data_IF_616901939096
#
_entry.id   IF_616901939096
#
_cell.length_a   1.000
_cell.length_b   1.000
_cell.length_c   1.000
_cell.angle_alpha   90.00
_cell.angle_beta   90.00
_cell.angle_gamma   90.00
#
_symmetry.space_group_name_H-M   'P 1'
#
loop_
_entity.id
_entity.type
_entity.pdbx_description
1 polymer ?
#
# COMPACT_ATOMS: atom_id res chain seq x y z
N UNK A 1 -5.16 0.08 11.39
CA UNK A 1 -4.47 1.61 11.78
C UNK A 1 -3.83 1.48 12.82
N UNK A 2 -4.36 0.71 14.20
CA UNK A 2 -3.29 0.53 15.52
C UNK A 2 -1.86 0.05 15.20
N UNK A 3 -1.79 -1.06 13.96
CA UNK A 3 -0.24 -1.04 13.93
C UNK A 3 0.56 -0.69 13.40
N UNK A 4 -0.08 0.40 12.28
CA UNK A 4 0.46 1.28 11.59
C UNK A 4 1.16 2.53 12.62
N UNK A 5 -0.13 2.86 13.73
CA UNK A 5 0.89 4.07 14.76
C UNK A 5 1.94 3.64 15.47
N UNK A 6 1.81 1.86 15.93
CA UNK A 6 2.73 1.42 16.32
C UNK A 6 4.17 1.51 15.97
N UNK A 7 3.96 0.95 14.47
CA UNK A 7 5.56 0.67 13.40
C UNK A 7 5.65 2.15 14.03
N UNK A 8 5.12 3.39 13.69
CA UNK A 8 5.63 4.28 13.17
C UNK A 8 5.83 5.43 14.36
N UNK A 9 5.49 4.22 15.77
CA UNK A 9 5.96 4.71 17.30
C UNK A 9 7.58 4.10 17.54
N UNK A 10 8.15 3.07 16.74
CA UNK A 10 9.46 3.15 16.84
C UNK A 10 10.69 3.56 16.46
N UNK A 11 11.61 3.50 17.16
CA UNK A 11 12.83 4.05 15.98
C UNK A 11 12.91 3.69 14.90
N UNK A 12 13.16 2.06 15.16
CA UNK A 12 13.49 1.63 13.43
C UNK A 12 12.70 2.20 12.61
N UNK A 13 11.22 2.50 12.93
CA UNK A 13 10.59 2.98 11.48
C UNK A 13 11.09 4.14 10.55
N UNK A 14 11.72 4.50 10.92
CA UNK A 14 12.39 5.84 10.43
C UNK A 14 12.69 5.50 9.15
N UNK A 15 12.76 6.34 8.13
CA UNK A 15 12.66 6.03 6.70
C UNK A 15 11.47 4.92 6.39
N UNK A 16 11.01 4.84 6.69
CA UNK A 16 9.28 4.05 6.12
C UNK A 16 8.64 5.27 5.73
N UNK A 17 8.05 4.77 4.56
CA UNK A 17 6.32 5.21 4.16
C UNK A 17 4.98 4.03 4.19
N UNK A 18 3.93 4.40 4.84
CA UNK A 18 2.71 4.13 4.17
C UNK A 18 2.17 3.94 3.39
N UNK A 19 1.96 2.80 2.61
CA UNK A 19 1.94 2.75 0.95
C UNK A 19 0.42 1.96 0.56
N UNK A 20 0.37 0.99 -0.44
CA UNK A 20 -0.66 0.22 -0.53
C UNK A 20 -2.37 1.03 -0.66
N UNK A 21 -2.90 0.33 0.14
CA UNK A 21 -4.22 0.38 0.12
C UNK A 21 -4.70 1.41 1.39
N UNK A 22 -3.59 1.03 2.52
CA UNK A 22 -3.55 1.69 3.84
C UNK A 22 -3.60 3.40 3.67
N UNK A 23 -2.26 3.64 2.86
CA UNK A 23 -1.90 5.42 2.86
C UNK A 23 -3.12 5.99 2.20
N UNK A 24 -4.04 5.27 0.86
CA UNK A 24 -5.11 5.55 -0.06
C UNK A 24 -5.94 5.83 1.15
N UNK A 25 -6.36 5.50 2.52
CA UNK A 25 -7.23 5.20 3.23
C UNK A 25 -7.67 6.27 4.79
N UNK A 26 -5.69 6.08 5.03
CA UNK A 26 -4.74 7.25 5.73
C UNK A 26 -5.18 9.01 4.82
N UNK A 27 -5.18 8.90 3.76
CA UNK A 27 -5.12 10.09 3.39
C UNK A 27 -6.71 10.68 2.73
N UNK A 28 -7.57 9.42 3.33
CA UNK A 28 -9.01 10.25 2.90
C UNK A 28 -9.25 9.57 1.06
N UNK A 29 -8.43 9.21 0.57
CA UNK A 29 -8.19 9.11 -0.82
C UNK A 29 -9.65 7.68 -1.21
N UNK A 30 -10.09 6.86 -0.66
CA UNK A 30 -10.83 5.81 -0.39
C UNK A 30 -11.56 5.64 0.84
N UNK A 31 -12.59 4.96 0.57
CA UNK A 31 -12.97 4.59 2.42
C UNK A 31 -13.14 3.21 2.10
N UNK A 32 -12.57 2.68 1.39
CA UNK A 32 -12.37 0.63 1.23
C UNK A 32 -11.56 0.21 2.37
N UNK A 33 -12.23 -0.66 3.33
CA UNK A 33 -11.34 -1.33 3.96
C UNK A 33 -10.07 -1.72 3.26
N UNK A 34 -9.13 -1.92 4.26
CA UNK A 34 -8.01 -2.97 4.06
C UNK A 34 -7.29 -3.45 4.78
N UNK A 35 -6.95 -4.74 4.60
CA UNK A 35 -6.74 -5.97 5.51
C UNK A 35 -5.06 -5.70 5.17
N UNK A 36 -4.22 -5.17 4.43
CA UNK A 36 -3.05 -5.28 4.77
C UNK A 36 -2.33 -3.73 4.65
N UNK A 37 -0.91 -4.12 5.55
CA UNK A 37 -0.44 -2.65 5.47
C UNK A 37 1.01 -2.79 5.01
N UNK A 38 1.41 -1.89 4.16
CA UNK A 38 2.67 -1.71 3.17
C UNK A 38 3.37 -0.76 3.76
N UNK A 39 4.59 -0.74 4.10
CA UNK A 39 5.77 -0.43 4.07
C UNK A 39 6.61 -0.26 3.55
N UNK A 40 7.35 1.09 3.19
CA UNK A 40 8.02 1.20 2.18
C UNK A 40 9.87 1.80 2.45
N UNK A 41 10.57 1.35 2.12
CA UNK A 41 11.57 2.24 2.63
C UNK A 41 12.61 1.87 1.55
N UNK A 42 13.76 2.84 1.40
CA UNK A 42 14.94 2.59 0.22
C UNK A 42 16.12 2.25 1.28
N UNK A 43 16.67 1.76 0.36
CA UNK A 43 18.41 1.19 0.49
C UNK A 43 19.28 2.17 1.64
N UNK A 44 19.25 3.47 1.37
CA UNK A 44 19.49 4.36 2.00
C UNK A 44 18.77 4.75 3.40
N UNK A 45 17.75 4.71 3.76
CA UNK A 45 16.84 5.02 4.21
C UNK A 45 16.50 4.37 5.37
N UNK A 46 16.09 2.99 6.07
CA UNK A 46 15.53 2.27 6.51
C UNK A 46 16.07 0.48 6.14
N UNK A 47 15.84 0.05 7.33
CA UNK A 47 16.24 -1.24 7.73
C UNK A 47 15.78 -2.28 8.07
N UNK A 48 15.08 -3.53 6.64
CA UNK A 48 14.29 -4.02 6.84
C UNK A 48 14.16 -4.88 8.13
N UNK A 49 15.12 -6.01 8.15
CA UNK A 49 15.27 -6.91 8.92
C UNK A 49 14.97 -6.05 10.61
N UNK A 50 15.38 -4.72 10.91
CA UNK A 50 15.34 -4.27 11.92
C UNK A 50 13.96 -3.97 12.50
N UNK A 51 13.43 -3.11 11.39
CA UNK A 51 11.97 -2.84 11.55
C UNK A 51 11.01 -3.68 11.89
N UNK A 52 11.18 -5.16 11.23
CA UNK A 52 10.25 -6.48 11.41
C UNK A 52 10.37 -6.83 12.65
N UNK A 53 12.16 -7.30 13.20
CA UNK A 53 12.25 -7.35 14.34
C UNK A 53 11.62 -6.36 15.67
N UNK A 54 12.03 -5.17 15.12
CA UNK A 54 11.08 -4.22 16.28
C UNK A 54 9.87 -4.21 16.45
N UNK A 55 8.79 -4.24 15.29
CA UNK A 55 7.37 -4.47 14.92
C UNK A 55 6.94 -5.95 16.10
N UNK A 56 7.43 -6.82 15.27
CA UNK A 56 7.38 -8.29 16.33
C UNK A 56 7.55 -8.03 17.73
N UNK A 57 8.64 -7.49 18.29
CA UNK A 57 8.80 -7.35 19.28
C UNK A 57 7.86 -6.47 20.31
N UNK A 58 7.43 -5.29 19.67
CA UNK A 58 6.43 -4.51 20.05
C UNK A 58 5.02 -5.10 20.38
N UNK A 59 4.75 -5.91 18.79
CA UNK A 59 3.55 -6.33 19.13
C UNK A 59 3.28 -7.55 20.17
N UNK A 60 4.43 -8.10 20.45
CA UNK A 60 4.41 -9.28 21.25
C UNK A 60 3.95 -8.59 22.79
N UNK A 61 4.88 -7.69 23.40
CA UNK A 61 4.35 -6.40 24.39
C UNK A 61 3.22 -6.33 24.56
N UNK A 62 2.39 -5.71 23.34
CA UNK A 62 0.91 -5.83 23.76
C UNK A 62 0.23 -6.93 23.53
N UNK A 63 0.50 -8.49 23.69
CA UNK A 63 -0.28 -9.63 23.86
C UNK A 63 -0.53 -10.19 22.60
N UNK A 64 0.03 -9.68 21.29
CA UNK A 64 -0.85 -9.81 20.27
C UNK A 64 -0.09 -11.32 19.83
N UNK A 65 -0.46 -11.84 18.54
CA UNK A 65 0.47 -12.82 18.47
C UNK A 65 0.68 -12.49 16.78
N UNK A 66 2.25 -13.28 16.73
CA UNK A 66 2.91 -12.63 15.45
C UNK A 66 3.09 -13.97 14.50
N UNK A 67 2.78 -14.25 13.45
CA UNK A 67 3.86 -14.76 12.55
C UNK A 67 4.64 -14.24 11.11
N UNK A 68 5.40 -14.79 11.09
CA UNK A 68 6.40 -14.18 10.22
C UNK A 68 6.56 -15.31 8.94
N UNK A 69 6.05 -14.91 8.06
CA UNK A 69 5.79 -16.10 6.23
C UNK A 69 7.19 -15.24 5.94
N UNK A 70 7.32 -14.73 5.61
CA UNK A 70 8.95 -14.15 4.55
C UNK A 70 9.53 -12.90 5.46
N UNK A 71 11.10 -13.36 4.93
CA UNK A 71 12.07 -13.16 5.72
C UNK A 71 13.34 -12.76 4.85
N UNK A 72 13.49 -11.73 4.60
CA UNK A 72 14.88 -11.38 3.69
C UNK A 72 15.50 -10.13 3.84
N UNK A 73 16.36 -9.74 3.40
CA UNK A 73 17.34 -8.61 3.75
C UNK A 73 16.46 -7.20 2.99
N UNK A 74 15.54 -7.45 2.08
CA UNK A 74 14.60 -6.43 1.60
C UNK A 74 13.17 -6.20 1.54
N UNK A 75 12.63 -7.29 2.04
CA UNK A 75 11.14 -8.09 2.27
C UNK A 75 10.97 -9.03 3.56
N UNK A 76 10.01 -8.36 4.29
CA UNK A 76 9.46 -9.27 5.18
C UNK A 76 7.85 -8.93 5.26
N UNK A 77 7.40 -10.26 5.65
CA UNK A 77 6.12 -10.30 5.22
C UNK A 77 5.59 -10.79 7.16
N UNK A 78 4.72 -10.20 7.24
CA UNK A 78 4.37 -10.42 9.32
C UNK A 78 2.54 -10.89 9.25
N UNK A 79 2.06 -11.91 9.56
CA UNK A 79 0.83 -11.79 10.08
C UNK A 79 0.65 -11.45 11.71
N UNK A 80 0.02 -10.28 11.82
CA UNK A 80 0.00 -9.60 13.08
C UNK A 80 -2.06 -10.23 13.73
N UNK A 81 -1.91 -10.93 14.75
CA UNK A 81 -3.54 -11.08 15.19
C UNK A 81 -3.47 -10.14 16.65
N UNK A 82 -4.73 -9.81 16.69
CA UNK A 82 -5.26 -8.39 18.06
C UNK A 82 -6.68 -9.47 18.06
N UNK A 83 -7.17 -8.40 19.00
CA UNK A 83 -8.58 -8.33 19.52
C UNK A 83 -9.30 -8.24 18.18
N UNK A 84 -9.05 -7.38 17.01
CA UNK A 84 -9.62 -6.93 16.04
C UNK A 84 -9.83 -7.75 14.46
N UNK A 85 -8.85 -8.69 14.84
CA UNK A 85 -8.83 -9.33 13.85
C UNK A 85 -7.08 -9.75 13.55
N UNK A 86 -6.86 -10.00 12.40
CA UNK A 86 -5.51 -10.30 11.22
C UNK A 86 -5.77 -9.08 10.24
N UNK A 87 -4.08 -8.77 10.46
CA UNK A 87 -3.61 -8.09 9.22
C UNK A 87 -2.25 -8.19 9.01
N UNK A 88 -2.11 -8.38 7.60
CA UNK A 88 -0.92 -8.55 6.87
C UNK A 88 0.14 -7.29 7.03
N UNK A 89 1.13 -7.86 7.23
CA UNK A 89 2.17 -6.33 7.31
C UNK A 89 3.25 -7.09 6.10
N UNK A 90 3.52 -6.03 5.29
CA UNK A 90 5.12 -6.07 4.32
C UNK A 90 5.81 -5.21 4.88
N UNK A 91 7.26 -5.25 4.79
CA UNK A 91 8.20 -4.32 5.04
C UNK A 91 8.76 -4.13 3.80
N UNK A 92 9.02 -3.62 3.15
CA UNK A 92 9.84 -3.59 1.86
C UNK A 92 10.93 -2.35 1.72
N UNK A 93 11.87 -2.94 0.91
CA UNK A 93 12.44 -1.74 -0.08
C UNK A 93 12.46 -1.74 -1.09
N UNK A 94 12.29 -0.61 -1.58
CA UNK A 94 11.66 -0.11 -2.70
C UNK A 94 12.45 1.10 -3.76
N UNK A 95 11.91 1.66 -4.71
CA UNK A 95 12.68 2.95 -5.30
C UNK A 95 12.68 4.27 -4.70
N UNK A 96 13.44 5.02 -4.37
CA UNK A 96 13.05 6.34 -3.81
C UNK A 96 11.77 7.13 -5.01
N UNK A 97 10.58 7.45 -3.81
CA UNK A 97 9.72 7.95 -4.31
C UNK A 97 10.07 9.56 -4.88
N UNK A 98 9.62 10.17 -6.16
CA UNK A 98 9.73 11.40 -6.59
C UNK A 98 8.88 12.19 -5.81
N UNK A 99 7.86 11.86 -4.90
CA UNK A 99 7.39 13.29 -4.39
C UNK A 99 7.74 13.18 -3.20
N UNK A 100 8.09 14.13 -2.51
CA UNK A 100 7.84 14.27 -0.54
C UNK A 100 7.12 13.52 -0.30
N UNK A 101 7.13 13.01 1.27
CA UNK A 101 6.13 12.35 1.90
C UNK A 101 4.81 12.88 2.41
N UNK A 102 3.54 12.68 2.84
CA UNK A 102 2.76 13.04 2.92
C UNK A 102 2.45 12.68 4.21
N UNK A 103 2.09 13.81 5.55
CA UNK A 103 1.81 13.30 6.95
C UNK A 103 0.37 13.04 7.42
N UNK A 104 0.16 11.96 7.76
CA UNK A 104 -1.27 11.64 8.45
C UNK A 104 -1.21 11.42 9.98
N UNK A 105 -2.55 11.08 10.10
CA UNK A 105 -2.70 10.16 11.36
C UNK A 105 -2.13 9.23 11.92
N UNK A 106 -1.83 8.13 10.89
CA UNK A 106 -1.76 6.65 11.08
C UNK A 106 0.36 6.54 10.75
N UNK A 107 0.64 7.97 10.69
CA UNK A 107 2.29 8.42 10.06
C UNK A 107 2.70 8.75 8.66
N UNK A 108 3.82 9.21 8.20
CA UNK A 108 3.83 9.28 7.27
C UNK A 108 3.85 8.26 6.26
N UNK A 109 3.17 8.67 4.80
CA UNK A 109 3.12 8.21 3.76
C UNK A 109 3.08 8.40 2.53
N UNK A 110 3.34 7.26 1.46
CA UNK A 110 3.76 8.32 -0.20
C UNK A 110 2.98 9.07 -0.38
N UNK A 111 3.30 10.07 -0.77
CA UNK A 111 2.48 11.24 -1.89
C UNK A 111 1.19 10.61 -2.94
N UNK A 112 -0.34 10.98 -2.51
CA UNK A 112 -0.80 10.79 -3.58
C UNK A 112 -0.41 10.38 -4.98
N UNK A 113 -0.21 11.58 -5.37
CA UNK A 113 0.84 11.02 -6.77
C UNK A 113 1.55 10.08 -6.83
N UNK A 114 2.02 9.55 -5.92
CA UNK A 114 3.11 8.01 -5.91
C UNK A 114 2.50 7.28 -5.67
N UNK A 115 1.18 6.73 -4.80
CA UNK A 115 0.19 5.95 -4.49
C UNK A 115 -0.94 5.92 -5.56
N UNK A 116 -1.28 6.93 -6.31
CA UNK A 116 -2.08 6.74 -7.73
C UNK A 116 -0.88 6.10 -8.99
N UNK A 117 0.24 6.14 -9.33
CA UNK A 117 0.80 5.19 -9.83
C UNK A 117 1.22 3.97 -9.27
N UNK A 118 1.65 3.63 -8.14
CA UNK A 118 1.82 2.43 -8.11
C UNK A 118 0.56 1.67 -7.86
N UNK A 119 -0.63 2.11 -7.96
CA UNK A 119 -2.10 1.72 -8.07
C UNK A 119 -2.04 1.13 -9.26
N UNK A 120 -1.96 2.19 -10.42
CA UNK A 120 -2.33 1.89 -11.62
C UNK A 120 -1.16 0.84 -12.34
N UNK A 121 -0.22 1.02 -11.82
CA UNK A 121 1.18 -0.54 -11.78
C UNK A 121 0.09 -1.71 -11.14
N UNK A 122 -0.35 -1.56 -10.26
CA UNK A 122 -1.09 -2.92 -9.56
C UNK A 122 -2.27 -3.67 -10.44
N UNK A 123 -2.91 -2.42 -11.04
CA UNK A 123 -3.65 -3.22 -12.00
C UNK A 123 -3.19 -3.66 -13.47
N UNK A 124 -2.54 -2.97 -13.77
CA UNK A 124 -1.15 -3.60 -14.69
C UNK A 124 -0.28 -4.79 -14.76
N UNK A 125 -0.20 -5.21 -13.03
CA UNK A 125 0.43 -6.06 -13.05
C UNK A 125 -0.50 -7.55 -13.07
N UNK A 126 -1.47 -7.22 -11.84
CA UNK A 126 -2.43 -8.51 -11.72
C UNK A 126 -4.36 -8.43 -12.13
N UNK A 127 -4.67 -6.93 -11.99
CA UNK A 127 -6.06 -6.40 -12.27
C UNK A 127 -6.91 -7.09 -11.30
N UNK A 128 -6.45 -7.50 -10.08
CA UNK A 128 -7.52 -7.26 -8.90
C UNK A 128 -9.12 -6.56 -9.05
N UNK A 129 -10.07 -6.83 -8.64
CA UNK A 129 -11.05 -6.41 -8.04
C UNK A 129 -11.09 -4.64 -7.68
N UNK A 130 -10.25 -5.37 -6.59
CA UNK A 130 -10.00 -4.02 -5.70
C UNK A 130 -8.98 -2.91 -6.24
N UNK A 131 -8.18 -2.89 -7.49
CA UNK A 131 -7.40 -2.07 -7.98
C UNK A 131 -7.86 -1.53 -9.06
N UNK A 132 -9.29 -2.03 -9.77
CA UNK A 132 -10.15 -1.49 -10.28
C UNK A 132 -11.30 -0.11 -9.37
N UNK A 133 -11.44 -0.63 -8.86
CA UNK A 133 -11.98 0.42 -7.43
C UNK A 133 -11.20 1.06 -6.92
N UNK A 134 -9.87 0.99 -6.75
CA UNK A 134 -8.70 2.02 -6.69
C UNK A 134 -8.50 2.75 -7.52
N UNK A 135 -8.44 2.83 -8.79
CA UNK A 135 -8.15 3.63 -10.26
C UNK A 135 -9.57 4.07 -10.55
N UNK A 136 -10.65 3.34 -10.25
CA UNK A 136 -11.69 4.71 -10.80
C UNK A 136 -11.53 6.00 -9.89
N UNK A 137 -11.69 5.55 -8.23
CA UNK A 137 -11.46 6.91 -7.71
C UNK A 137 -9.97 7.28 -7.82
N UNK A 138 -9.19 7.18 -8.36
CA UNK A 138 -8.08 7.71 -8.40
C UNK A 138 -7.69 8.47 -9.94
N UNK A 139 -8.36 7.71 -10.98
CA UNK A 139 -8.60 8.64 -12.08
C UNK A 139 -10.20 9.81 -12.14
N UNK A 140 -10.42 9.73 -11.52
CA UNK A 140 -11.39 11.13 -10.93
C UNK A 140 -10.90 12.32 -10.31
N UNK A 141 -9.52 11.75 -9.75
CA UNK A 141 -9.18 12.83 -8.76
C UNK A 141 -7.88 13.44 -9.15
N UNK A 142 -6.71 12.97 -9.94
CA UNK A 142 -6.05 12.89 -11.01
C UNK A 142 -6.05 13.05 -12.34
N UNK A 143 -7.19 12.87 -13.05
CA UNK A 143 -6.95 12.30 -14.31
C UNK A 143 -6.47 11.19 -15.19
N UNK A 144 -6.58 10.43 -15.98
CA UNK A 144 -6.21 9.61 -16.89
C UNK A 144 -4.71 10.04 -17.32
N UNK A 145 -4.37 10.93 -17.78
CA UNK A 145 -3.17 11.66 -18.51
C UNK A 145 -1.76 11.16 -17.28
N UNK A 146 -2.06 11.75 -15.78
CA UNK A 146 -1.63 11.61 -14.86
C UNK A 146 -1.28 10.34 -14.65
N UNK A 147 -2.06 9.15 -14.23
CA UNK A 147 -1.99 8.35 -13.83
C UNK A 147 -0.93 7.25 -14.69
N UNK A 148 -0.85 7.62 -16.18
CA UNK A 148 -0.30 6.73 -17.04
C UNK A 148 0.67 7.88 -17.38
N UNK A 149 0.97 8.61 -16.97
CA UNK A 149 2.45 9.54 -16.98
C UNK A 149 3.17 8.99 -15.74
N UNK A 150 2.33 8.57 -14.46
CA UNK A 150 3.57 7.99 -13.38
C UNK A 150 3.53 7.10 -13.20
N UNK A 151 2.80 5.63 -13.74
CA UNK A 151 2.99 4.52 -13.91
C UNK A 151 4.56 4.39 -14.87
N UNK A 152 4.25 5.35 -15.63
CA UNK A 152 5.35 5.09 -17.00
C UNK A 152 6.75 5.42 -16.72
N UNK A 153 6.90 6.65 -15.26
CA UNK A 153 8.02 6.73 -14.65
C UNK A 153 8.70 5.60 -13.53
N UNK A 154 7.57 5.79 -12.88
CA UNK A 154 7.88 4.38 -12.11
C UNK A 154 8.25 2.81 -12.41
N UNK A 155 7.72 2.71 -13.46
CA UNK A 155 8.25 1.50 -14.13
C UNK A 155 8.23 1.72 -15.66
N UNK A 156 9.55 1.61 -16.20
CA UNK A 156 10.15 1.94 -17.33
C UNK A 156 9.13 0.23 -18.58
N UNK A 157 8.71 -0.61 -17.61
CA UNK A 157 8.18 -1.69 -18.53
C UNK A 157 6.33 -1.47 -18.93
N UNK A 158 6.20 -0.47 -18.29
CA UNK A 158 5.10 -0.09 -18.75
C UNK A 158 3.97 0.09 -19.96
N UNK A 159 3.04 -0.28 -20.46
CA UNK A 159 2.72 -0.38 -21.57
C UNK A 159 1.41 0.17 -21.46
N UNK A 160 0.82 0.80 -22.16
CA UNK A 160 -1.02 1.39 -22.59
C UNK A 160 -1.52 0.27 -23.04
N UNK A 161 -0.74 -0.40 -24.24
CA UNK A 161 -1.39 -1.40 -24.91
C UNK A 161 -2.21 -2.93 -23.80
N UNK A 162 -1.19 -3.20 -23.27
CA UNK A 162 -1.04 -3.92 -22.01
C UNK A 162 -2.25 -3.74 -20.83
N UNK A 163 -2.10 -2.21 -20.57
CA UNK A 163 -2.81 -1.88 -19.67
C UNK A 163 -4.27 -1.88 -20.08
N UNK A 164 -4.88 -1.62 -21.38
CA UNK A 164 -5.68 -1.77 -22.15
C UNK A 164 -6.33 -3.05 -21.68
N UNK A 165 -5.66 -4.41 -22.29
CA UNK A 165 -5.71 -5.73 -22.36
C UNK A 165 -6.59 -5.63 -20.25
N UNK A 166 -5.35 -5.46 -19.71
CA UNK A 166 -5.80 -5.76 -18.11
C UNK A 166 -7.10 -5.03 -17.72
N UNK A 167 -7.56 -4.03 -17.90
CA UNK A 167 -8.84 -3.28 -18.21
C UNK A 167 -10.01 -4.03 -18.62
N UNK A 168 -9.42 -4.90 -19.48
CA UNK A 168 -10.91 -5.77 -20.72
C UNK A 168 -11.44 -6.98 -19.48
N UNK A 169 -10.15 -6.97 -18.50
CA UNK A 169 -10.57 -8.01 -17.54
C UNK A 169 -11.36 -7.72 -16.42
N UNK A 170 -11.86 -6.28 -16.76
CA UNK A 170 -13.18 -6.19 -15.14
C UNK A 170 -14.19 -6.59 -15.64
N UNK A 171 -14.27 -7.52 -16.61
CA UNK A 171 -15.56 -8.19 -17.13
C UNK A 171 -15.97 -9.38 -16.08
N UNK A 172 -14.33 -10.13 -15.34
CA UNK A 172 -14.59 -11.33 -14.75
C UNK A 172 -15.17 -11.34 -13.59
N UNK A 173 -15.44 -9.95 -12.90
CA UNK A 173 -15.74 -9.37 -12.01
C UNK A 173 -17.49 -9.03 -11.73
N UNK A 174 -18.55 -9.80 -10.61
CA UNK A 174 -19.32 -9.52 -10.27
C UNK A 174 -19.17 -7.77 -9.93
N UNK A 175 -20.36 -7.78 -9.90
CA UNK A 175 -20.83 -6.05 -8.80
C UNK A 175 -20.03 -6.17 -7.29
N UNK A 176 -20.56 -7.23 -6.54
CA UNK A 176 -20.42 -7.60 -5.43
C UNK A 176 -18.85 -7.78 -5.20
N UNK A 177 -17.68 -8.52 -6.28
CA UNK A 177 -16.60 -9.03 -6.13
C UNK A 177 -16.05 -7.14 -6.14
N UNK A 178 -16.57 -6.46 -6.64
CA UNK A 178 -15.56 -5.14 -6.65
C UNK A 178 -16.04 -4.11 -5.66
N UNK A 179 -15.06 -3.74 -4.44
CA UNK A 179 -15.26 -3.14 -3.18
C UNK A 179 -15.25 -1.83 -3.92
N UNK A 180 -16.62 -1.46 -4.01
CA UNK A 180 -16.97 0.26 -4.57
C UNK A 180 -16.55 1.00 -3.19
N UNK A 181 -16.12 2.51 -3.23
CA UNK A 181 -16.38 2.99 -2.27
C UNK A 181 -17.63 3.31 -2.18
N UNK A 182 -18.69 3.06 -0.70
CA UNK A 182 -19.87 3.88 -0.67
C UNK A 182 -20.45 5.18 -1.47
N UNK A 183 -21.07 5.34 -2.09
CA UNK A 183 -21.73 6.79 -2.70
C UNK A 183 -21.85 7.73 -1.33
N UNK A 184 -21.09 8.78 -1.30
CA UNK A 184 -21.38 9.54 0.07
C UNK A 184 -22.53 10.16 -0.30
N UNK A 185 -23.69 9.99 0.41
CA UNK A 185 -25.38 10.39 0.84
C UNK A 185 -25.17 11.65 0.81
#
# INVERSE_FOLDING_TARGET
>A
MEVARLFFALPESTGFLLAGGAALVAQHLTTRPTEDLDFFTTPETGHVPAACEALEAASRGRGWSIERIHDSSTFCRLVIRNSDGAVIVDLAVNAPPDFPASETAAGPTLAPEELAGHKLLALFDRAAARDFADIYVLARRFGKATLLARAAQIDAGFDARVLADMLATLDRFTDDEIPCPAARR
#
